data_IF_111331217476
#
_entry.id   IF_111331217476
#
_cell.length_a   1.000
_cell.length_b   1.000
_cell.length_c   1.000
_cell.angle_alpha   90.00
_cell.angle_beta   90.00
_cell.angle_gamma   90.00
#
_symmetry.space_group_name_H-M   'P 1'
#
loop_
_entity.id
_entity.type
_entity.pdbx_description
1 polymer ?
#
# COMPACT_ATOMS: atom_id res chain seq x y z
N UNK A 1 0.68 3.36 -12.49
CA UNK A 1 1.05 2.31 -12.56
C UNK A 1 2.34 1.23 -12.31
N UNK A 2 3.60 2.05 -12.63
CA UNK A 2 5.23 1.49 -12.62
C UNK A 2 4.94 -0.03 -11.11
N UNK A 3 4.14 0.73 -10.10
CA UNK A 3 4.65 0.24 -8.95
C UNK A 3 3.13 -0.78 -8.00
N UNK A 4 2.16 -1.00 -9.02
CA UNK A 4 1.46 -1.49 -8.64
C UNK A 4 1.15 -3.15 -7.80
N UNK A 5 2.12 -4.13 -8.28
CA UNK A 5 2.55 -5.25 -8.14
C UNK A 5 3.56 -5.16 -6.59
N UNK A 6 4.28 -4.13 -6.64
CA UNK A 6 5.16 -3.53 -5.54
C UNK A 6 4.07 -3.17 -4.04
N UNK A 7 3.41 -2.61 -4.05
CA UNK A 7 2.56 -1.65 -3.65
C UNK A 7 1.50 -2.56 -3.01
N UNK A 8 1.08 -3.27 -4.20
CA UNK A 8 -0.26 -4.50 -3.72
C UNK A 8 -0.16 -5.68 -3.52
N UNK A 9 1.27 -6.22 -3.85
CA UNK A 9 1.65 -7.96 -3.56
C UNK A 9 1.43 -8.37 -2.86
N UNK A 10 1.08 -7.40 -1.49
CA UNK A 10 1.14 -8.38 -0.25
C UNK A 10 -0.43 -9.13 -0.37
N UNK A 11 -1.98 -7.80 -0.41
CA UNK A 11 -2.91 -7.89 -1.10
C UNK A 11 -3.27 -8.92 -1.99
N UNK A 12 -2.87 -9.18 -3.14
CA UNK A 12 -2.89 -9.97 -3.78
C UNK A 12 -2.20 -11.40 -3.82
N UNK A 13 -1.71 -11.65 -2.44
CA UNK A 13 -1.30 -13.45 -2.09
C UNK A 13 -1.91 -13.46 -1.49
N UNK A 14 -2.45 -12.52 -0.67
CA UNK A 14 -3.75 -12.69 0.44
C UNK A 14 -5.02 -13.22 -0.27
N UNK A 15 -5.38 -12.78 -1.52
CA UNK A 15 -6.42 -12.73 -2.44
C UNK A 15 -6.30 -14.13 -3.28
N UNK A 16 -5.02 -13.80 -3.90
CA UNK A 16 -5.08 -15.80 -4.47
C UNK A 16 -5.15 -17.03 -2.88
N UNK A 17 -4.73 -16.67 -2.11
CA UNK A 17 -5.54 -17.54 -0.79
C UNK A 17 -6.34 -17.41 -0.43
N UNK A 18 -7.20 -16.51 -0.32
CA UNK A 18 -8.89 -16.47 -0.09
C UNK A 18 -9.82 -17.09 -1.62
N UNK A 19 -8.71 -17.22 -2.56
CA UNK A 19 -9.52 -17.67 -3.70
C UNK A 19 -9.04 -19.00 -3.81
N UNK A 20 -8.01 -20.14 -3.56
CA UNK A 20 -8.25 -20.89 -3.20
C UNK A 20 -9.12 -21.77 -1.92
N UNK A 21 -8.85 -21.20 -1.09
CA UNK A 21 -9.81 -21.49 0.34
C UNK A 21 -11.33 -21.67 -0.68
N UNK A 22 -11.69 -20.52 -1.12
CA UNK A 22 -13.02 -20.44 -2.10
C UNK A 22 -13.12 -21.76 -3.19
N UNK A 23 -12.19 -21.65 -3.82
CA UNK A 23 -12.19 -23.23 -4.76
C UNK A 23 -12.56 -24.03 -3.92
N UNK A 24 -11.45 -24.72 -2.82
CA UNK A 24 -11.78 -25.61 -1.99
C UNK A 24 -12.72 -26.06 -0.83
N UNK A 25 -13.60 -25.16 -0.75
CA UNK A 25 -14.59 -24.76 0.25
C UNK A 25 -16.06 -25.29 -0.81
N UNK A 26 -15.62 -24.10 -2.08
CA UNK A 26 -16.65 -24.28 -3.17
C UNK A 26 -17.41 -25.58 -3.44
N UNK A 27 -16.22 -26.95 -3.30
CA UNK A 27 -16.35 -28.05 -4.35
C UNK A 27 -16.91 -29.03 -3.34
N UNK A 28 -17.09 -28.98 -2.17
CA UNK A 28 -17.51 -29.82 -0.99
C UNK A 28 -18.92 -29.98 -1.00
N UNK A 29 -18.87 -31.63 -1.26
CA UNK A 29 -19.99 -32.24 -1.39
C UNK A 29 -21.42 -31.96 -0.91
N UNK A 30 -21.26 -30.54 0.81
CA UNK A 30 -22.75 -30.33 1.42
C UNK A 30 -23.33 -28.63 0.61
N UNK A 31 -22.01 -28.22 -0.62
CA UNK A 31 -22.46 -27.45 -1.08
C UNK A 31 -23.38 -27.31 -2.38
N UNK A 32 -24.25 -26.36 -2.61
CA UNK A 32 -25.42 -25.95 -3.79
C UNK A 32 -24.32 -26.37 -5.25
N UNK A 33 -24.80 -26.87 -6.25
CA UNK A 33 -24.44 -26.90 -7.18
C UNK A 33 -23.75 -26.13 -8.21
N UNK A 34 -22.45 -25.50 -8.83
CA UNK A 34 -21.85 -24.33 -9.01
C UNK A 34 -21.80 -23.60 -7.95
N UNK A 35 -21.46 -23.52 -6.92
CA UNK A 35 -21.27 -23.11 -5.65
C UNK A 35 -19.85 -22.19 -6.03
N UNK A 36 -18.72 -23.64 -6.54
CA UNK A 36 -17.52 -22.72 -7.11
C UNK A 36 -17.47 -21.96 -7.61
N UNK A 37 -17.91 -21.99 -9.00
CA UNK A 37 -17.97 -21.05 -10.43
C UNK A 37 -18.26 -19.43 -9.59
N UNK A 38 -19.90 -19.73 -9.32
CA UNK A 38 -20.15 -18.14 -8.24
C UNK A 38 -19.59 -17.61 -7.39
N UNK A 39 -19.04 -18.86 -6.05
CA UNK A 39 -18.37 -17.97 -5.15
C UNK A 39 -16.57 -17.63 -5.79
N UNK A 40 -16.16 -18.04 -6.72
CA UNK A 40 -15.05 -17.54 -7.20
C UNK A 40 -15.27 -16.75 -8.13
N UNK A 41 -16.09 -16.21 -8.52
CA UNK A 41 -16.26 -14.97 -9.54
C UNK A 41 -16.84 -13.85 -8.51
N UNK A 42 -17.39 -14.21 -7.43
CA UNK A 42 -17.81 -12.91 -6.83
C UNK A 42 -16.99 -12.84 -5.67
N UNK A 43 -16.03 -13.34 -4.95
CA UNK A 43 -15.15 -13.30 -4.66
C UNK A 43 -14.07 -12.24 -5.29
N UNK A 44 -13.53 -12.96 -6.06
CA UNK A 44 -12.48 -12.37 -7.08
C UNK A 44 -13.15 -11.10 -7.77
N UNK A 45 -14.34 -10.71 -7.82
CA UNK A 45 -14.53 -9.20 -8.18
C UNK A 45 -14.39 -8.34 -7.37
N UNK A 46 -15.02 -8.70 -5.52
CA UNK A 46 -14.83 -7.93 -4.53
C UNK A 46 -13.49 -7.53 -4.22
N UNK A 47 -12.49 -9.18 -4.77
CA UNK A 47 -11.28 -8.47 -4.02
C UNK A 47 -10.58 -7.82 -5.19
N UNK A 48 -10.73 -7.71 -6.74
CA UNK A 48 -10.43 -7.06 -7.66
C UNK A 48 -10.79 -5.14 -7.59
N UNK A 49 -11.98 -5.14 -7.04
CA UNK A 49 -12.59 -3.93 -6.59
C UNK A 49 -11.76 -3.32 -5.26
N UNK A 50 -11.96 -4.04 -4.58
CA UNK A 50 -10.87 -3.28 -3.29
C UNK A 50 -9.51 -3.52 -2.96
N UNK A 51 -9.08 -3.78 -3.52
CA UNK A 51 -7.00 -3.74 -4.14
C UNK A 51 -7.08 -2.38 -5.25
N UNK A 52 -7.90 -2.66 -6.46
CA UNK A 52 -8.31 -1.26 -7.33
C UNK A 52 -8.01 -0.20 -6.23
N UNK A 53 -9.36 0.12 -5.49
CA UNK A 53 -9.68 1.03 -5.05
C UNK A 53 -8.28 1.46 -3.73
N UNK A 54 -7.84 0.53 -3.13
CA UNK A 54 -6.64 0.52 -2.27
C UNK A 54 -5.38 1.35 -2.54
N UNK A 55 -5.21 1.06 -4.35
CA UNK A 55 -4.29 1.06 -4.93
C UNK A 55 -4.14 2.72 -5.31
N UNK A 56 -5.47 2.95 -5.60
CA UNK A 56 -5.96 4.24 -6.36
C UNK A 56 -5.48 5.24 -5.25
N UNK A 57 -6.03 4.37 -3.63
CA UNK A 57 -5.96 5.89 -2.18
C UNK A 57 -4.25 6.00 -2.03
N UNK A 58 -3.83 5.21 -2.46
CA UNK A 58 -2.15 5.06 -2.33
C UNK A 58 -1.44 5.74 -2.93
N UNK A 59 -1.86 5.74 -4.49
CA UNK A 59 -1.23 6.57 -5.49
C UNK A 59 -1.45 7.91 -4.66
N UNK A 60 -2.77 8.58 -4.69
CA UNK A 60 -3.73 9.61 -4.54
C UNK A 60 -2.61 10.23 -3.58
N UNK A 61 -2.56 9.75 -2.45
CA UNK A 61 -1.53 10.01 -0.96
C UNK A 61 -0.33 10.64 -1.23
N UNK A 62 0.75 9.11 -2.23
CA UNK A 62 1.78 9.56 -2.28
C UNK A 62 2.30 10.91 -3.09
N UNK A 63 1.10 11.05 -4.33
CA UNK A 63 1.30 12.35 -4.91
C UNK A 63 0.73 13.45 -4.04
N UNK A 64 0.12 13.81 -3.35
CA UNK A 64 -0.38 14.61 -2.53
C UNK A 64 1.33 14.96 -1.56
N UNK A 65 1.79 13.94 -0.93
CA UNK A 65 2.78 14.20 -0.30
C UNK A 65 3.82 14.80 -1.07
N UNK A 66 4.20 14.01 -2.16
CA UNK A 66 5.50 14.45 -2.83
C UNK A 66 4.88 16.11 -3.43
N UNK A 67 4.05 16.23 -3.78
CA UNK A 67 3.32 18.05 -4.38
C UNK A 67 3.58 18.33 -2.92
N UNK A 68 3.19 18.70 -1.54
CA UNK A 68 3.53 18.93 -0.51
C UNK A 68 5.36 19.25 -0.24
N UNK A 69 6.18 18.09 -0.26
CA UNK A 69 7.15 18.25 -0.12
C UNK A 69 7.95 19.38 -1.01
N UNK A 70 7.27 19.12 -2.55
CA UNK A 70 8.28 20.06 -3.16
C UNK A 70 8.08 21.47 -3.34
N UNK A 71 6.80 21.82 -2.48
CA UNK A 71 6.14 23.27 -2.16
C UNK A 71 6.91 23.61 -0.59
N UNK A 72 7.98 22.93 -0.13
CA UNK A 72 8.63 22.61 0.95
C UNK A 72 7.59 23.06 2.18
N UNK A 73 5.88 22.27 2.33
CA UNK A 73 5.07 21.82 3.37
C UNK A 73 6.15 20.35 3.95
N UNK A 74 5.55 20.69 5.68
CA UNK A 74 6.09 19.72 6.24
C UNK A 74 4.83 18.43 5.94
N UNK A 75 6.06 17.26 5.61
CA UNK A 75 5.18 15.90 5.57
C UNK A 75 5.65 14.97 6.54
N UNK A 76 4.82 14.04 7.22
CA UNK A 76 4.98 12.98 8.35
C UNK A 76 4.96 12.28 7.47
N UNK A 77 6.50 11.22 8.10
CA UNK A 77 6.49 9.93 7.78
C UNK A 77 6.85 8.89 8.62
N UNK A 78 6.21 7.30 8.57
CA UNK A 78 6.41 6.64 9.22
C UNK A 78 7.64 5.95 9.60
N UNK A 79 8.25 6.33 10.77
CA UNK A 79 9.65 5.21 10.75
C UNK A 79 9.87 3.81 11.69
N UNK A 80 10.13 3.43 10.82
CA UNK A 80 10.32 1.64 10.89
C UNK A 80 11.47 1.32 12.41
N UNK A 81 12.41 2.72 12.48
CA UNK A 81 13.72 2.33 12.87
C UNK A 81 13.84 1.82 14.21
N UNK A 82 12.75 2.42 15.50
CA UNK A 82 12.54 1.67 16.59
C UNK A 82 11.28 1.69 17.01
N UNK A 83 10.98 0.65 17.82
CA UNK A 83 9.61 0.60 18.16
C UNK A 83 9.49 1.50 20.10
N UNK A 84 10.16 2.35 20.03
CA UNK A 84 10.08 2.73 21.37
C UNK A 84 10.61 4.63 21.34
N UNK A 85 10.93 5.51 20.24
CA UNK A 85 10.94 7.01 20.53
C UNK A 85 10.74 7.93 19.92
N UNK A 86 10.55 7.68 18.28
CA UNK A 86 9.71 8.20 17.02
C UNK A 86 9.35 7.34 16.02
N UNK A 87 7.84 7.26 16.56
CA UNK A 87 6.79 7.17 15.55
C UNK A 87 6.55 7.23 13.81
N UNK A 88 7.29 8.68 14.00
CA UNK A 88 7.19 9.49 12.60
C UNK A 88 8.23 10.62 12.75
N UNK A 89 8.57 10.87 11.48
CA UNK A 89 9.22 11.89 11.82
C UNK A 89 9.08 12.91 10.20
N UNK A 90 9.41 14.04 10.63
CA UNK A 90 9.05 15.09 9.81
C UNK A 90 9.71 15.34 9.12
N UNK A 91 9.28 15.39 7.42
CA UNK A 91 10.30 15.82 6.85
C UNK A 91 10.03 17.02 5.54
N UNK A 92 10.50 17.63 5.36
CA UNK A 92 10.53 18.78 4.67
C UNK A 92 12.03 19.32 3.87
N UNK A 93 12.13 19.91 2.54
CA UNK A 93 12.82 20.25 1.82
C UNK A 93 14.04 20.76 2.20
N UNK A 94 13.55 21.87 2.68
CA UNK A 94 14.83 22.80 3.23
C UNK A 94 15.45 22.28 4.76
N UNK A 95 15.35 21.24 5.55
CA UNK A 95 15.82 20.13 6.10
C UNK A 95 16.71 19.11 5.63
N UNK A 96 17.11 19.99 4.39
CA UNK A 96 18.30 18.81 3.46
C UNK A 96 17.82 17.40 3.55
N UNK A 97 16.42 17.34 2.68
CA UNK A 97 15.35 16.44 2.74
C UNK A 97 15.67 16.53 1.06
N UNK A 98 15.70 15.16 -0.20
CA UNK A 98 15.46 15.39 -1.01
C UNK A 98 14.82 14.25 -1.86
N UNK A 99 14.10 14.18 -2.88
CA UNK A 99 12.89 12.98 -3.22
C UNK A 99 14.08 12.44 -4.17
N UNK A 100 14.28 10.94 -4.56
CA UNK A 100 14.99 9.90 -5.13
C UNK A 100 14.02 9.02 -5.87
N UNK A 101 12.74 9.10 -6.56
CA UNK A 101 12.05 7.89 -6.80
C UNK A 101 10.83 9.00 -6.20
N UNK A 102 10.90 7.23 -5.38
CA UNK A 102 9.50 7.46 -4.39
C UNK A 102 10.44 7.37 -2.99
N UNK A 103 11.29 7.83 -2.37
CA UNK A 103 11.60 7.85 -1.28
C UNK A 103 12.40 8.96 -1.21
N UNK A 104 12.13 9.29 0.24
CA UNK A 104 12.46 10.81 0.55
C UNK A 104 13.90 10.31 1.84
N UNK A 105 15.21 11.23 1.11
CA UNK A 105 16.42 10.82 1.56
C UNK A 105 16.79 12.11 2.09
N UNK A 106 17.95 12.32 3.56
CA UNK A 106 18.76 12.65 4.03
C UNK A 106 19.98 12.21 4.33
N UNK A 107 21.50 13.47 4.23
CA UNK A 107 22.54 12.83 5.17
C UNK A 107 22.41 12.36 6.42
N UNK A 108 21.19 13.15 6.96
CA UNK A 108 21.39 12.92 7.95
C UNK A 108 20.84 11.63 8.72
N UNK A 109 19.91 10.90 7.89
CA UNK A 109 19.00 9.37 7.84
C UNK A 109 19.88 8.00 7.11
N UNK A 110 20.18 7.47 8.34
CA UNK A 110 20.79 5.96 7.47
C UNK A 110 19.90 5.23 6.44
N UNK A 111 18.51 5.39 6.51
CA UNK A 111 17.73 4.71 5.32
C UNK A 111 16.09 5.59 4.75
N UNK A 112 16.65 5.21 3.72
CA UNK A 112 14.91 5.84 3.01
C UNK A 112 14.04 5.93 3.56
N UNK A 113 12.99 6.96 3.46
CA UNK A 113 11.34 7.11 3.65
C UNK A 113 10.61 6.79 2.54
N UNK A 114 10.04 5.67 2.34
CA UNK A 114 8.60 5.24 1.33
C UNK A 114 7.66 6.34 1.34
N UNK A 115 7.57 7.29 0.20
CA UNK A 115 6.25 8.58 0.18
C UNK A 115 5.15 7.96 0.48
N UNK A 116 5.07 6.26 -0.02
CA UNK A 116 3.46 5.66 0.28
C UNK A 116 3.33 5.06 2.00
N UNK A 117 4.23 5.83 2.85
CA UNK A 117 4.12 5.42 4.25
C UNK A 117 3.91 6.77 4.82
N UNK A 118 3.77 8.15 3.89
CA UNK A 118 3.53 9.37 4.77
C UNK A 118 2.48 10.26 4.06
N UNK A 119 2.00 10.93 5.26
CA UNK A 119 0.91 12.29 5.04
C UNK A 119 1.18 13.60 4.80
N UNK A 120 0.65 14.36 4.32
CA UNK A 120 0.86 15.66 4.93
C UNK A 120 0.24 16.10 6.04
N UNK A 121 0.65 17.22 6.73
CA UNK A 121 0.56 17.41 7.91
C UNK A 121 -0.62 18.45 7.76
#
# INVERSE_FOLDING_TARGET
MKNFFFLEGAYLILGGIILLITLFVGTRPFMSKGAAKRGLLWVSLVLAVFIGAHYKMTINRMEAVKAAFEKDQPIICESRMLRKVAQSVNIQKSKEWSLEGDNFVSPNYSRPFFSARCIVE
#
